data_IF_835776077945
#
_entry.id   IF_835776077945
#
_cell.length_a   1.000
_cell.length_b   1.000
_cell.length_c   1.000
_cell.angle_alpha   90.00
_cell.angle_beta   90.00
_cell.angle_gamma   90.00
#
_symmetry.space_group_name_H-M   'P 1'
#
loop_
_entity.id
_entity.type
_entity.pdbx_description
1 polymer ?
#
# COMPACT_ATOMS: atom_id res chain seq x y z
N UNK A 1 -35.48 -14.57 28.38
CA UNK A 1 -35.50 -13.65 26.88
C UNK A 1 -34.25 -13.18 26.67
N UNK A 2 -33.23 -14.00 26.12
CA UNK A 2 -31.76 -13.36 25.87
C UNK A 2 -31.82 -12.71 25.46
N UNK A 3 -31.38 -11.24 25.72
CA UNK A 3 -31.28 -10.12 24.44
C UNK A 3 -29.75 -10.77 23.36
N UNK A 4 -30.42 -10.23 22.50
CA UNK A 4 -29.22 -10.77 20.93
C UNK A 4 -28.02 -9.65 21.67
N UNK A 5 -26.95 -9.99 21.35
CA UNK A 5 -25.82 -9.28 21.89
C UNK A 5 -25.85 -8.35 20.70
N UNK A 6 -25.88 -6.78 21.14
CA UNK A 6 -25.18 -5.62 21.02
C UNK A 6 -24.51 -5.63 19.65
N UNK A 7 -24.81 -5.52 18.34
CA UNK A 7 -23.38 -5.47 17.57
C UNK A 7 -22.49 -4.02 17.87
N UNK A 8 -21.43 -4.24 18.17
CA UNK A 8 -20.14 -3.52 18.58
C UNK A 8 -20.31 -2.45 17.25
N UNK A 9 -20.33 -1.16 17.11
CA UNK A 9 -20.33 -0.51 15.84
C UNK A 9 -18.99 0.11 15.89
N UNK A 10 -18.82 0.86 14.83
CA UNK A 10 -17.03 1.53 14.54
C UNK A 10 -15.75 0.90 15.12
N UNK A 11 -14.86 1.68 15.44
CA UNK A 11 -13.18 0.68 16.23
C UNK A 11 -13.50 -0.05 17.02
N UNK A 12 -14.53 -0.21 17.88
CA UNK A 12 -14.50 -1.62 18.67
C UNK A 12 -15.01 -2.49 17.64
N UNK A 13 -15.59 -2.82 17.17
CA UNK A 13 -15.87 -3.67 16.01
C UNK A 13 -14.70 -4.31 14.88
N UNK A 14 -14.02 -3.10 14.70
CA UNK A 14 -12.52 -2.92 14.24
C UNK A 14 -11.72 -3.92 15.02
N UNK A 15 -11.47 -3.66 15.86
CA UNK A 15 -10.58 -4.43 17.37
C UNK A 15 -11.27 -5.78 17.46
N UNK A 16 -12.45 -6.32 17.10
CA UNK A 16 -13.00 -7.56 17.77
C UNK A 16 -12.65 -8.17 16.59
N UNK A 17 -12.56 -7.62 15.26
CA UNK A 17 -12.61 -8.04 14.17
C UNK A 17 -10.96 -8.77 14.14
N UNK A 18 -9.74 -7.70 14.26
CA UNK A 18 -8.94 -7.96 14.36
C UNK A 18 -8.19 -9.10 15.42
N UNK A 19 -8.55 -9.35 16.62
CA UNK A 19 -8.38 -9.88 17.18
C UNK A 19 -8.60 -11.73 17.30
N UNK A 20 -10.07 -11.67 16.94
CA UNK A 20 -10.32 -13.25 16.44
C UNK A 20 -9.45 -13.51 15.12
N UNK A 21 -8.91 -12.79 14.20
CA UNK A 21 -7.93 -12.99 12.82
C UNK A 21 -6.62 -12.93 13.19
N UNK A 22 -6.35 -12.42 14.24
CA UNK A 22 -4.55 -11.83 14.04
C UNK A 22 -3.73 -13.35 13.63
N UNK A 23 -3.85 -14.53 13.99
CA UNK A 23 -3.18 -15.39 14.14
C UNK A 23 -2.93 -15.20 12.10
N UNK A 24 -4.24 -15.07 11.64
CA UNK A 24 -4.16 -15.62 10.16
C UNK A 24 -3.84 -14.07 9.32
N UNK A 25 -4.11 -12.74 10.35
CA UNK A 25 -3.16 -12.27 9.74
C UNK A 25 -2.09 -11.71 9.63
N UNK A 26 -0.94 -12.49 10.68
CA UNK A 26 0.22 -12.79 10.85
C UNK A 26 0.68 -13.41 9.85
N UNK A 27 0.32 -15.24 9.77
CA UNK A 27 0.41 -15.96 8.40
C UNK A 27 0.38 -15.00 7.23
N UNK A 28 -0.89 -14.61 6.78
CA UNK A 28 -1.17 -13.34 5.61
C UNK A 28 0.43 -12.47 5.49
N UNK A 29 0.56 -11.93 6.73
CA UNK A 29 1.91 -10.86 6.45
C UNK A 29 3.11 -11.46 6.20
N UNK A 30 3.75 -12.69 6.75
CA UNK A 30 4.82 -13.31 6.46
C UNK A 30 4.40 -13.73 4.55
N UNK A 31 3.65 -14.33 4.58
CA UNK A 31 3.37 -14.80 2.54
C UNK A 31 3.69 -13.74 2.53
N UNK A 32 2.89 -12.23 2.61
CA UNK A 32 3.39 -11.33 1.91
C UNK A 32 4.57 -10.46 1.84
N UNK A 33 5.63 -10.84 3.20
CA UNK A 33 6.88 -10.30 3.30
C UNK A 33 7.64 -11.25 2.04
N UNK A 34 7.76 -12.33 1.36
CA UNK A 34 8.23 -12.98 1.00
C UNK A 34 8.10 -12.86 -0.36
N UNK A 35 7.37 -12.03 -1.07
CA UNK A 35 7.61 -11.19 -2.31
C UNK A 35 7.83 -10.02 -1.92
N UNK A 36 7.86 -9.13 -0.79
CA UNK A 36 8.44 -7.84 -0.64
C UNK A 36 10.11 -7.93 -0.59
N UNK A 37 10.79 -9.60 -0.30
CA UNK A 37 12.22 -9.14 -0.36
C UNK A 37 13.24 -8.83 -1.09
N UNK A 38 12.71 -9.11 -2.00
CA UNK A 38 13.39 -8.22 -3.38
C UNK A 38 13.59 -6.75 -3.31
N UNK A 39 12.55 -6.50 -2.92
CA UNK A 39 12.13 -4.90 -3.15
C UNK A 39 13.11 -4.66 -1.59
N UNK A 40 13.02 -4.93 -0.16
CA UNK A 40 13.74 -4.46 0.62
C UNK A 40 15.71 -4.66 0.43
N UNK A 41 15.81 -6.09 -0.16
CA UNK A 41 16.91 -6.01 -0.56
C UNK A 41 17.49 -5.33 -1.25
N UNK A 42 16.63 -4.61 -2.46
CA UNK A 42 17.08 -3.83 -3.73
C UNK A 42 17.34 -2.24 -2.77
N UNK A 43 16.46 -1.68 -1.68
CA UNK A 43 16.66 -0.49 -0.96
C UNK A 43 17.64 -0.90 -0.49
N UNK A 44 18.08 -2.02 0.58
CA UNK A 44 19.12 -1.96 1.62
C UNK A 44 20.17 -2.09 0.71
N UNK A 45 20.77 -2.47 -0.01
CA UNK A 45 22.03 -2.82 -1.02
C UNK A 45 22.45 -1.41 -1.80
N UNK A 46 20.97 -1.02 -1.87
CA UNK A 46 21.59 0.78 -2.44
C UNK A 46 22.16 1.73 -1.73
N UNK A 47 21.28 1.52 -0.27
CA UNK A 47 21.98 2.44 0.93
C UNK A 47 23.76 2.07 1.29
N UNK A 48 23.81 0.91 0.96
CA UNK A 48 24.87 0.18 1.80
C UNK A 48 26.32 0.47 0.79
N UNK A 49 26.29 0.07 -0.77
CA UNK A 49 27.08 0.25 -1.85
C UNK A 49 26.98 1.71 -3.10
N UNK A 50 25.44 1.95 -2.55
CA UNK A 50 25.26 3.18 -3.64
C UNK A 50 25.52 2.79 -4.98
N UNK A 51 25.41 1.48 -5.39
CA UNK A 51 25.82 1.12 -6.80
C UNK A 51 24.12 0.37 -7.37
N UNK A 52 24.41 1.38 -8.49
CA UNK A 52 22.93 1.12 -9.47
C UNK A 52 22.70 0.04 -9.50
N UNK A 53 23.79 -1.38 -9.96
CA UNK A 53 23.38 -2.30 -9.91
C UNK A 53 22.01 -3.08 -9.72
N UNK A 54 21.75 -2.88 -8.32
CA UNK A 54 20.52 -3.66 -7.29
C UNK A 54 19.31 -2.41 -7.97
N UNK A 55 19.31 -2.03 -8.79
CA UNK A 55 18.14 -1.30 -9.53
C UNK A 55 17.58 -2.99 -10.33
N UNK A 56 18.19 -3.67 -10.37
CA UNK A 56 17.51 -4.96 -11.82
C UNK A 56 17.05 -5.99 -10.58
N UNK A 57 16.98 -5.47 -9.00
CA UNK A 57 16.24 -6.23 -8.16
C UNK A 57 14.72 -5.10 -8.43
N UNK A 58 14.41 -4.17 -8.96
CA UNK A 58 13.28 -3.53 -9.12
C UNK A 58 12.55 -5.21 -10.19
N UNK A 59 12.69 -5.39 -11.19
CA UNK A 59 11.89 -6.53 -12.29
C UNK A 59 11.30 -7.39 -11.32
N UNK A 60 11.98 -8.61 -10.20
CA UNK A 60 10.91 -8.79 -9.50
C UNK A 60 10.24 -8.30 -8.31
N UNK A 61 10.63 -7.48 -7.82
CA UNK A 61 9.48 -6.48 -7.47
C UNK A 61 8.38 -6.06 -7.07
N UNK A 62 8.22 -5.91 -8.78
CA UNK A 62 6.76 -5.85 -9.29
C UNK A 62 6.01 -7.13 -9.00
N UNK A 63 6.34 -7.88 -8.36
CA UNK A 63 5.65 -8.78 -8.10
C UNK A 63 4.84 -8.34 -6.62
N UNK A 64 5.29 -7.65 -5.95
CA UNK A 64 4.26 -6.85 -5.15
C UNK A 64 3.44 -6.36 -5.44
N UNK A 65 2.96 -5.75 -6.34
CA UNK A 65 1.65 -5.44 -7.28
C UNK A 65 0.58 -6.66 -7.16
N UNK A 66 0.54 -7.75 -7.30
CA UNK A 66 -0.15 -8.63 -7.56
C UNK A 66 -0.32 -9.79 -6.28
N UNK A 67 0.75 -9.13 -5.38
CA UNK A 67 0.69 -9.61 -3.96
C UNK A 67 -0.02 -8.96 -3.06
N UNK A 68 0.37 -7.78 -3.35
CA UNK A 68 -1.06 -6.51 -2.57
C UNK A 68 -2.09 -6.49 -2.73
N UNK A 69 -2.79 -6.77 -4.47
CA UNK A 69 -4.08 -7.14 -4.77
C UNK A 69 -4.46 -8.63 -3.84
N UNK A 70 -3.79 -9.72 -3.74
CA UNK A 70 -4.10 -10.93 -3.07
C UNK A 70 -4.71 -10.89 -1.52
N UNK A 71 -3.61 -9.90 -1.07
CA UNK A 71 -3.67 -9.47 0.49
C UNK A 71 -4.89 -9.11 0.51
N UNK A 72 -4.89 -7.66 0.07
CA UNK A 72 -5.83 -6.66 -0.28
C UNK A 72 -7.44 -7.17 0.18
N UNK A 73 -7.62 -8.89 -0.96
CA UNK A 73 -8.50 -9.32 -1.42
C UNK A 73 -9.00 -10.14 0.16
N UNK A 74 -7.83 -10.73 0.86
CA UNK A 74 -7.97 -11.55 1.78
C UNK A 74 -8.22 -10.89 3.19
N UNK A 75 -7.70 -9.65 3.34
CA UNK A 75 -8.01 -8.90 4.71
C UNK A 75 -9.69 -8.18 4.46
N UNK A 76 -9.98 -7.86 3.38
CA UNK A 76 -11.30 -7.32 3.14
C UNK A 76 -12.27 -8.62 3.62
N UNK A 77 -12.18 -9.99 2.94
CA UNK A 77 -13.02 -11.16 3.26
C UNK A 77 -12.91 -11.35 4.71
N UNK A 78 -12.14 -11.24 5.59
CA UNK A 78 -11.95 -10.83 6.87
C UNK A 78 -12.72 -10.14 7.82
N UNK A 79 -12.32 -8.49 7.10
CA UNK A 79 -13.35 -7.24 7.73
C UNK A 79 -14.72 -7.84 7.28
N UNK A 80 -15.00 -8.57 6.63
CA UNK A 80 -16.77 -8.79 6.01
C UNK A 80 -17.38 -9.74 6.66
N UNK A 81 -16.24 -10.78 7.79
CA UNK A 81 -16.58 -11.63 8.75
C UNK A 81 -17.31 -13.20 7.48
N UNK A 82 -16.80 -12.93 6.32
CA UNK A 82 -16.47 -13.88 5.33
C UNK A 82 -15.76 -15.16 5.79
N UNK A 83 -16.04 -15.94 5.31
CA UNK A 83 -15.37 -17.84 5.42
C UNK A 83 -13.89 -17.20 4.56
N UNK A 84 -12.71 -17.56 4.67
CA UNK A 84 -11.53 -17.33 3.73
C UNK A 84 -10.63 -18.44 4.31
N UNK A 85 -9.86 -18.88 3.12
CA UNK A 85 -8.97 -19.85 3.31
C UNK A 85 -7.96 -19.01 2.82
N UNK A 86 -6.95 -18.71 3.89
CA UNK A 86 -5.74 -17.84 3.69
C UNK A 86 -5.10 -17.97 2.55
N UNK A 87 -4.77 -19.39 2.07
CA UNK A 87 -3.91 -19.60 1.02
C UNK A 87 -4.55 -19.80 -0.07
N UNK A 88 -5.71 -20.58 -0.12
CA UNK A 88 -6.50 -20.67 -1.54
C UNK A 88 -6.90 -19.34 -1.91
N UNK A 89 -7.72 -18.30 -1.07
CA UNK A 89 -8.28 -17.31 -1.53
C UNK A 89 -6.90 -16.20 -2.07
N UNK A 90 -5.91 -16.05 -1.22
CA UNK A 90 -4.46 -15.64 -1.54
C UNK A 90 -3.87 -15.85 -2.86
N UNK A 91 -3.81 -17.31 -3.41
CA UNK A 91 -3.12 -17.79 -4.74
C UNK A 91 -4.21 -17.55 -5.61
N UNK A 92 -5.49 -17.88 -5.64
CA UNK A 92 -6.35 -17.60 -6.67
C UNK A 92 -6.74 -15.66 -7.30
N UNK A 93 -6.71 -15.50 -5.72
CA UNK A 93 -6.67 -13.83 -6.23
C UNK A 93 -5.08 -13.12 -7.10
N UNK A 94 -4.24 -13.67 -6.76
CA UNK A 94 -2.72 -13.18 -7.00
C UNK A 94 -3.32 -13.70 -8.92
N UNK A 95 -3.30 -15.15 -8.56
CA UNK A 95 -3.46 -15.19 -10.35
C UNK A 95 -4.44 -14.63 -11.10
N UNK A 96 -5.61 -14.22 -10.82
CA UNK A 96 -7.06 -13.24 -11.29
C UNK A 96 -6.48 -12.36 -11.55
N UNK A 97 -5.80 -11.41 -10.43
CA UNK A 97 -5.42 -10.54 -10.64
C UNK A 97 -3.95 -10.13 -11.09
N UNK A 98 -3.18 -10.97 -11.62
CA UNK A 98 -1.40 -10.96 -12.29
C UNK A 98 -1.31 -9.57 -12.88
N UNK A 99 -2.05 -9.80 -14.40
CA UNK A 99 -1.60 -8.63 -15.31
C UNK A 99 -1.74 -7.40 -14.49
N UNK A 100 -2.99 -7.21 -13.96
CA UNK A 100 -3.54 -5.89 -13.51
C UNK A 100 -2.47 -5.41 -12.30
N UNK A 101 -1.70 -6.06 -11.08
CA UNK A 101 -1.66 -6.00 -9.98
C UNK A 101 0.09 -5.70 -11.03
N UNK A 102 0.47 -6.66 -11.62
CA UNK A 102 2.07 -6.28 -12.02
C UNK A 102 2.39 -5.09 -12.97
N UNK A 103 1.16 -4.26 -13.44
CA UNK A 103 1.17 -3.51 -13.89
C UNK A 103 1.04 -2.18 -12.99
N UNK A 104 0.25 -2.15 -11.68
CA UNK A 104 0.48 -1.51 -11.15
C UNK A 104 1.54 -1.16 -10.02
N UNK A 105 1.87 -2.63 -10.00
CA UNK A 105 3.22 -2.79 -9.05
C UNK A 105 4.53 -2.42 -10.05
N UNK A 106 4.63 -2.43 -11.46
CA UNK A 106 5.82 -1.74 -12.44
C UNK A 106 5.52 0.22 -12.09
N UNK A 107 4.22 0.19 -12.32
CA UNK A 107 3.86 1.90 -11.83
C UNK A 107 4.58 2.30 -10.29
N UNK A 108 4.01 0.87 -9.43
CA UNK A 108 4.60 2.08 -8.60
C UNK A 108 6.03 1.92 -8.02
N UNK A 109 6.79 0.99 -8.24
CA UNK A 109 8.16 1.28 -8.35
C UNK A 109 8.83 2.36 -9.21
N UNK A 110 8.07 2.79 -10.68
CA UNK A 110 8.43 3.97 -11.01
C UNK A 110 8.36 5.04 -10.44
N UNK A 111 7.36 5.77 -9.26
CA UNK A 111 7.24 6.49 -9.09
C UNK A 111 8.13 6.21 -7.57
N UNK A 112 8.02 5.74 -6.79
CA UNK A 112 8.72 5.55 -5.67
C UNK A 112 10.18 5.44 -6.12
N UNK A 113 10.90 5.51 -7.15
CA UNK A 113 12.24 6.08 -7.74
C UNK A 113 12.20 6.64 -7.94
N UNK A 114 11.43 7.65 -8.39
CA UNK A 114 11.07 9.05 -9.06
C UNK A 114 10.75 9.79 -7.89
N UNK A 115 10.25 9.95 -6.80
CA UNK A 115 9.97 10.52 -5.89
C UNK A 115 11.74 10.44 -5.08
N UNK A 116 11.87 9.33 -4.76
CA UNK A 116 13.24 9.17 -3.97
C UNK A 116 14.47 9.91 -4.55
N UNK A 117 14.39 10.19 -5.85
CA UNK A 117 15.38 10.98 -6.70
C UNK A 117 15.21 12.08 -6.88
N UNK A 118 13.73 12.56 -6.96
CA UNK A 118 13.01 14.18 -7.42
C UNK A 118 13.32 14.96 -6.24
N UNK A 119 12.73 14.10 -4.82
CA UNK A 119 12.40 14.98 -3.78
C UNK A 119 13.85 15.79 -3.35
N UNK A 120 15.03 14.75 -2.87
CA UNK A 120 16.09 15.30 -2.68
C UNK A 120 16.73 16.39 -3.72
N UNK A 121 16.46 16.39 -4.92
CA UNK A 121 17.29 16.94 -5.87
C UNK A 121 16.52 18.16 -6.59
N UNK A 122 14.51 18.42 -5.68
CA UNK A 122 14.36 19.64 -6.26
C UNK A 122 14.72 20.00 -4.73
N UNK A 123 14.16 19.53 -3.53
CA UNK A 123 15.03 20.47 -2.34
C UNK A 123 16.57 21.24 -2.51
N UNK A 124 17.29 20.42 -3.07
CA UNK A 124 18.70 21.26 -3.46
C UNK A 124 18.34 22.09 -4.38
N UNK A 125 17.99 22.03 -5.29
CA UNK A 125 17.27 23.42 -6.20
C UNK A 125 16.92 23.99 -5.67
N UNK A 126 15.85 24.04 -4.77
CA UNK A 126 15.32 25.12 -3.98
C UNK A 126 15.89 25.64 -3.26
N UNK A 127 16.96 25.81 -2.75
CA UNK A 127 17.66 26.01 -1.44
C UNK A 127 18.72 27.02 -2.29
N UNK A 128 18.65 26.97 -3.74
CA UNK A 128 19.74 27.92 -4.64
C UNK A 128 18.60 28.69 -5.14
N UNK A 129 17.62 28.36 -5.52
CA UNK A 129 16.63 29.16 -6.11
C UNK A 129 15.19 28.94 -5.82
N UNK A 130 14.51 30.33 -4.79
CA UNK A 130 13.53 29.96 -4.21
C UNK A 130 11.67 29.82 -5.22
N UNK A 131 12.24 30.12 -6.55
CA UNK A 131 11.30 29.79 -7.31
C UNK A 131 10.75 28.41 -7.64
N UNK A 132 12.09 27.61 -7.41
CA UNK A 132 11.71 25.96 -7.52
C UNK A 132 10.86 25.95 -6.19
N UNK A 133 10.66 26.18 -5.28
CA UNK A 133 9.82 25.44 -3.91
C UNK A 133 8.59 25.52 -4.51
N UNK A 134 8.00 25.87 -5.63
CA UNK A 134 6.59 25.75 -6.46
C UNK A 134 6.58 24.09 -6.95
N UNK A 135 7.63 24.22 -7.57
CA UNK A 135 7.66 22.74 -8.05
C UNK A 135 7.81 21.50 -7.10
N UNK A 136 8.65 21.73 -6.64
CA UNK A 136 8.68 20.97 -5.17
C UNK A 136 7.82 20.62 -4.03
N UNK A 137 6.94 21.61 -3.82
CA UNK A 137 5.34 21.54 -3.04
C UNK A 137 4.09 20.82 -4.13
N UNK A 138 4.68 21.22 -5.67
CA UNK A 138 3.63 20.35 -6.10
C UNK A 138 3.90 19.07 -6.29
N UNK A 139 5.69 18.49 -6.31
CA UNK A 139 5.90 17.04 -6.32
C UNK A 139 5.15 16.19 -4.72
N UNK A 140 5.99 17.12 -3.64
CA UNK A 140 4.99 16.54 -2.47
C UNK A 140 3.60 15.89 -2.59
N UNK A 141 2.93 17.23 -2.97
CA UNK A 141 1.21 17.05 -2.85
C UNK A 141 1.21 15.72 -4.02
N UNK A 142 1.49 15.96 -5.03
CA UNK A 142 1.14 14.77 -5.93
C UNK A 142 1.61 13.24 -5.07
N UNK A 143 2.83 13.05 -4.09
CA UNK A 143 3.21 12.25 -3.80
C UNK A 143 1.84 11.47 -2.78
N UNK A 144 1.14 12.49 -1.84
CA UNK A 144 0.16 12.17 -1.16
C UNK A 144 -0.77 12.08 -1.64
N UNK A 145 -1.01 12.62 -2.65
CA UNK A 145 -2.26 11.89 -3.82
C UNK A 145 -2.35 10.67 -3.83
N UNK A 146 -1.00 9.90 -4.49
CA UNK A 146 -1.01 9.03 -5.16
C UNK A 146 -0.73 8.16 -4.11
N UNK A 147 -0.02 7.85 -2.96
CA UNK A 147 -0.60 7.10 -1.58
C UNK A 147 -1.96 7.43 -1.03
N UNK A 148 -2.56 8.79 -1.18
CA UNK A 148 -4.08 8.12 -1.13
C UNK A 148 -4.71 7.71 -1.90
N UNK A 149 -4.67 7.40 -3.23
CA UNK A 149 -5.26 6.88 -4.50
C UNK A 149 -4.90 4.99 -3.92
N UNK A 150 -3.86 4.66 -3.38
CA UNK A 150 -3.53 3.17 -3.30
C UNK A 150 -3.93 2.52 -2.74
N UNK A 151 -4.95 3.09 -1.51
CA UNK A 151 -5.80 2.44 -0.47
C UNK A 151 -7.42 2.02 -1.12
N UNK A 152 -7.63 2.21 -2.33
CA UNK A 152 -8.64 2.28 -3.01
C UNK A 152 -8.13 1.60 -4.28
N UNK A 153 -7.09 1.62 -5.28
CA UNK A 153 -6.85 1.20 -6.46
C UNK A 153 -6.23 -1.11 -5.98
N UNK A 154 -5.56 -0.89 -5.18
CA UNK A 154 -5.68 -2.24 -5.06
C UNK A 154 -7.35 -2.73 -4.36
N UNK A 155 -7.68 -2.29 -3.95
CA UNK A 155 -9.14 -3.15 -3.31
C UNK A 155 -9.98 -2.81 -4.83
N UNK A 156 -10.37 -1.92 -5.28
CA UNK A 156 -10.49 -2.13 -6.67
C UNK A 156 -10.18 -3.33 -8.20
N UNK A 157 -8.81 -3.37 -7.99
CA UNK A 157 -8.27 -4.63 -8.34
C UNK A 157 -8.55 -5.88 -7.82
N UNK A 158 -8.54 -6.23 -6.62
CA UNK A 158 -8.66 -6.97 -6.30
C UNK A 158 -10.59 -7.50 -5.86
N UNK A 159 -11.35 -6.18 -6.36
CA UNK A 159 -13.26 -6.63 -5.88
C UNK A 159 -13.69 -6.06 -7.31
N UNK A 160 -13.52 -5.48 -8.29
CA UNK A 160 -13.72 -5.44 -9.51
C UNK A 160 -13.42 -5.93 -10.98
N UNK A 161 -14.04 -5.99 -11.76
CA UNK A 161 -13.42 -6.14 -13.09
C UNK A 161 -13.82 -5.22 -14.27
N UNK A 162 -12.86 -3.80 -13.55
CA UNK A 162 -12.44 -2.80 -14.03
C UNK A 162 -11.21 -3.23 -14.96
N UNK A 163 -11.42 -2.05 -15.88
CA UNK A 163 -10.26 -2.20 -16.56
C UNK A 163 -8.90 -1.18 -15.87
N UNK A 164 -7.03 -0.99 -16.39
CA UNK A 164 -6.54 -0.30 -15.28
C UNK A 164 -6.94 1.26 -15.50
N UNK A 165 -7.42 2.17 -16.42
CA UNK A 165 -7.51 3.34 -16.78
C UNK A 165 -8.83 4.02 -15.83
N UNK A 166 -9.62 3.11 -15.90
CA UNK A 166 -11.10 3.07 -15.10
C UNK A 166 -10.47 3.44 -13.74
N UNK A 167 -10.19 1.68 -12.83
CA UNK A 167 -9.37 2.19 -11.45
C UNK A 167 -8.88 3.49 -11.39
N UNK A 168 -7.53 3.35 -12.20
CA UNK A 168 -7.12 5.08 -11.98
C UNK A 168 -7.80 5.97 -11.69
N UNK A 169 -8.90 6.43 -12.82
CA UNK A 169 -9.70 7.39 -12.92
C UNK A 169 -10.55 7.31 -10.75
N UNK A 170 -11.43 6.30 -11.08
CA UNK A 170 -12.07 5.89 -9.83
C UNK A 170 -11.36 6.02 -8.88
N UNK A 171 -10.37 5.56 -8.97
CA UNK A 171 -9.81 5.83 -7.25
C UNK A 171 -9.18 7.54 -7.25
N UNK A 172 -8.96 8.26 -8.12
CA UNK A 172 -8.84 9.94 -7.72
C UNK A 172 -10.33 10.41 -7.45
N UNK A 173 -11.47 9.91 -8.30
CA UNK A 173 -12.92 10.16 -7.99
C UNK A 173 -12.79 9.93 -6.29
N UNK A 174 -12.35 8.70 -5.80
CA UNK A 174 -13.42 8.23 -4.63
C UNK A 174 -11.96 8.69 -3.49
N UNK A 175 -10.78 9.55 -3.53
CA UNK A 175 -10.35 10.16 -2.90
C UNK A 175 -10.69 11.52 -3.09
N UNK A 176 -10.84 12.36 -4.05
CA UNK A 176 -11.55 13.37 -3.65
C UNK A 176 -12.96 13.23 -3.15
N UNK A 177 -13.97 12.67 -3.20
CA UNK A 177 -15.12 12.78 -2.30
C UNK A 177 -14.77 12.01 -1.47
N UNK A 178 -14.35 10.96 -0.93
CA UNK A 178 -13.89 10.18 0.25
C UNK A 178 -12.59 11.19 0.85
N UNK A 179 -11.71 12.42 0.81
CA UNK A 179 -11.08 12.93 1.65
C UNK A 179 -11.15 12.64 2.86
N UNK A 180 -12.01 12.86 3.99
CA UNK A 180 -12.42 12.77 5.15
C UNK A 180 -11.34 11.42 5.48
N UNK A 181 -12.09 9.97 4.95
CA UNK A 181 -11.98 8.53 5.05
C UNK A 181 -10.13 8.49 4.23
N UNK A 182 -10.06 9.34 3.71
CA UNK A 182 -8.59 8.67 2.90
C UNK A 182 -7.22 9.78 3.99
N UNK A 183 -7.88 10.85 4.64
CA UNK A 183 -7.04 11.19 5.51
C UNK A 183 -6.88 10.67 7.06
N UNK A 184 -7.83 9.96 6.98
CA UNK A 184 -7.49 9.07 8.26
C UNK A 184 -6.91 7.91 8.16
N UNK A 185 -6.91 7.33 7.12
CA UNK A 185 -6.32 6.23 6.42
C UNK A 185 -4.66 6.95 6.38
N UNK A 186 -4.48 7.73 6.09
CA UNK A 186 -3.30 8.47 6.17
C UNK A 186 -2.77 8.47 7.45
N UNK A 187 -3.66 9.10 8.17
CA UNK A 187 -2.94 9.30 9.71
C UNK A 187 -2.59 8.04 10.00
N UNK A 188 -3.64 7.01 10.55
CA UNK A 188 -3.33 6.01 11.00
C UNK A 188 -2.05 5.39 10.26
N UNK A 189 -1.55 5.30 9.22
CA UNK A 189 -0.45 4.61 8.40
C UNK A 189 0.52 5.39 9.01
N UNK A 190 0.60 6.78 9.16
CA UNK A 190 1.92 7.76 9.66
C UNK A 190 2.07 7.26 11.08
N UNK A 191 0.72 6.95 12.08
CA UNK A 191 1.04 6.75 13.44
C UNK A 191 2.01 5.40 13.11
N UNK A 192 1.34 4.21 12.46
CA UNK A 192 2.15 2.75 12.35
C UNK A 192 3.64 3.07 11.87
N UNK A 193 3.97 3.74 11.19
CA UNK A 193 5.29 4.24 10.88
C UNK A 193 6.23 4.92 11.90
N UNK A 194 5.76 5.88 12.23
CA UNK A 194 6.03 6.64 13.91
C UNK A 194 6.59 5.58 14.88
N UNK A 195 5.26 4.31 15.06
CA UNK A 195 5.41 3.92 16.35
C UNK A 195 6.85 2.82 15.59
N UNK A 196 6.47 1.97 14.72
CA UNK A 196 7.62 1.12 14.17
C UNK A 196 9.28 1.97 14.23
N UNK A 197 9.33 3.57 13.74
CA UNK A 197 10.34 3.91 14.12
C UNK A 197 11.07 4.01 15.45
N UNK A 198 9.90 4.17 16.00
CA UNK A 198 10.42 4.84 17.84
C UNK A 198 11.00 3.39 18.40
N UNK A 199 9.86 2.03 17.86
CA UNK A 199 10.52 0.77 18.46
C UNK A 199 11.57 0.00 17.73
N UNK A 200 12.11 0.18 16.75
CA UNK A 200 13.18 0.32 16.08
C UNK A 200 14.62 0.25 16.91
N UNK A 201 15.08 -0.95 17.54
CA UNK A 201 16.27 -0.30 18.42
C UNK A 201 17.21 0.19 17.37
N UNK A 202 17.84 0.84 18.14
CA UNK A 202 19.01 1.68 17.96
C UNK A 202 20.27 1.06 17.19
#
# INVERSE_FOLDING_TARGET
VLKAPQEKKGIFKFFEVYGRHMWKLMELNLLYFVFCIPLTLMVILMLMTSNPIWLLLAIPSVLVGPATAAMTKVCRNYSQERNAFLLHDFWDSFKKNFKQGTIMGAIDIIFAIGFMVGIPMYKYWAEQNSMIYIPFVICISCLIVFFMMHFYIYLMISSTNLNMKQIIKNSFYLVSLGIKQSLWSLLASLIVIVMMYLFLPY
#
